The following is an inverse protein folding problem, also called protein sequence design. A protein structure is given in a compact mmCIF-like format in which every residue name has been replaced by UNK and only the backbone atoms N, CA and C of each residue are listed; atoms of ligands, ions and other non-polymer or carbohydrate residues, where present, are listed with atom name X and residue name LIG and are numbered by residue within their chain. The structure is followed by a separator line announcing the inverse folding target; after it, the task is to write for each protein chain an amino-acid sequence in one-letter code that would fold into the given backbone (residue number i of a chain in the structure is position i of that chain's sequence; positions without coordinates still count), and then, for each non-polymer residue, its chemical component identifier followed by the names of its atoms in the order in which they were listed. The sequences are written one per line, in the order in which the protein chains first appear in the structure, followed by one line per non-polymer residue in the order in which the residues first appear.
data_IF_832026976697
#
_entry.id   IF_832026976697
#
_cell.length_a   1.000
_cell.length_b   1.000
_cell.length_c   1.000
_cell.angle_alpha   90.00
_cell.angle_beta   90.00
_cell.angle_gamma   90.00
#
_symmetry.space_group_name_H-M   'P 1'
#
loop_
_entity.id
_entity.type
_entity.pdbx_description
1 polymer ?
#
# COMPACT_ATOMS: atom_id res chain seq x y z
N UNK A 1 19.42 -47.41 10.42
CA UNK A 1 19.91 -46.01 11.23
C UNK A 1 19.98 -44.91 10.07
N UNK A 2 19.06 -44.21 10.37
CA UNK A 2 18.46 -42.89 9.72
C UNK A 2 19.06 -42.07 9.87
N UNK A 3 20.10 -41.04 9.76
CA UNK A 3 21.00 -40.21 9.96
C UNK A 3 19.86 -39.07 9.74
N UNK A 4 20.60 -38.35 10.78
CA UNK A 4 19.15 -36.91 10.99
C UNK A 4 19.83 -36.03 9.71
N UNK A 5 19.85 -36.34 8.77
CA UNK A 5 19.64 -35.10 7.53
C UNK A 5 18.51 -33.71 7.95
N UNK A 6 19.14 -32.77 8.29
CA UNK A 6 18.54 -31.32 8.30
C UNK A 6 16.91 -31.35 7.81
N UNK A 7 16.00 -31.10 8.41
CA UNK A 7 14.89 -31.16 8.06
C UNK A 7 14.58 -30.20 7.57
N UNK A 8 15.21 -29.30 7.15
CA UNK A 8 15.08 -28.06 5.82
C UNK A 8 15.32 -27.81 4.61
N UNK A 9 16.24 -28.72 4.53
CA UNK A 9 16.96 -29.12 2.95
C UNK A 9 15.94 -29.98 2.42
N UNK A 10 14.85 -30.38 1.96
CA UNK A 10 13.98 -31.11 1.09
C UNK A 10 15.06 -30.79 -0.41
N UNK A 11 15.65 -31.96 -0.73
CA UNK A 11 16.28 -32.52 -1.90
C UNK A 11 15.40 -32.03 -3.20
N UNK A 12 16.21 -30.60 -3.70
CA UNK A 12 15.52 -30.21 -5.25
C UNK A 12 15.26 -30.93 -6.14
N UNK A 13 15.83 -32.63 -6.14
CA UNK A 13 15.13 -33.69 -6.56
C UNK A 13 13.90 -34.02 -6.81
N UNK A 14 13.01 -33.80 -5.50
CA UNK A 14 11.75 -33.56 -5.37
C UNK A 14 10.63 -33.02 -5.56
N UNK A 15 11.19 -31.31 -5.91
CA UNK A 15 10.50 -30.04 -6.34
C UNK A 15 9.94 -30.65 -7.50
N UNK A 16 10.89 -30.87 -8.35
CA UNK A 16 10.50 -30.92 -10.12
C UNK A 16 9.33 -31.78 -10.05
N UNK A 17 8.92 -32.43 -9.60
CA UNK A 17 7.83 -33.88 -9.49
C UNK A 17 6.13 -33.57 -9.95
N UNK A 18 6.40 -32.20 -8.97
CA UNK A 18 5.08 -31.38 -8.54
C UNK A 18 4.99 -29.85 -8.94
N UNK A 19 5.66 -29.65 -9.49
CA UNK A 19 5.43 -28.15 -9.47
C UNK A 19 4.80 -27.68 -10.47
N UNK A 20 3.75 -26.68 -9.53
CA UNK A 20 2.24 -25.97 -10.00
C UNK A 20 2.50 -25.16 -11.39
N UNK A 21 1.53 -25.73 -12.59
CA UNK A 21 1.52 -24.80 -13.36
C UNK A 21 -0.03 -24.80 -13.71
N UNK A 22 0.04 -23.07 -13.73
CA UNK A 22 -0.96 -22.25 -13.99
C UNK A 22 -1.06 -22.03 -15.37
N UNK A 23 -2.46 -22.38 -15.77
CA UNK A 23 -3.19 -21.89 -17.12
C UNK A 23 -3.98 -20.82 -17.43
N UNK A 24 -3.66 -19.55 -17.65
CA UNK A 24 -4.71 -18.64 -17.66
C UNK A 24 -5.14 -18.53 -19.53
N UNK A 25 -6.48 -18.77 -19.50
CA UNK A 25 -6.69 -18.72 -21.34
C UNK A 25 -7.55 -17.43 -21.10
N UNK A 26 -7.60 -16.93 -21.76
CA UNK A 26 -8.52 -15.57 -22.26
C UNK A 26 -9.04 -15.70 -23.37
N UNK A 27 -10.65 -15.34 -23.89
CA UNK A 27 -11.14 -15.10 -25.04
C UNK A 27 -11.75 -13.79 -24.52
N UNK A 28 -12.08 -12.81 -25.88
CA UNK A 28 -12.51 -11.87 -25.91
C UNK A 28 -14.08 -12.43 -26.13
N UNK A 29 -14.65 -11.32 -24.99
CA UNK A 29 -16.28 -11.49 -25.79
C UNK A 29 -16.82 -11.96 -27.18
N UNK A 30 -16.62 -11.70 -28.10
CA UNK A 30 -16.81 -11.77 -29.36
C UNK A 30 -15.91 -12.94 -29.83
N UNK A 31 -15.34 -13.68 -29.37
CA UNK A 31 -14.30 -14.83 -29.61
C UNK A 31 -13.84 -14.30 -30.64
N UNK A 32 -13.03 -13.43 -31.28
CA UNK A 32 -12.14 -12.91 -32.31
C UNK A 32 -11.08 -12.88 -31.62
N UNK A 33 -10.46 -13.20 -30.40
CA UNK A 33 -9.08 -13.23 -30.14
C UNK A 33 -8.78 -13.90 -28.73
N UNK A 34 -7.97 -15.01 -28.60
CA UNK A 34 -7.87 -15.49 -27.73
C UNK A 34 -6.43 -15.95 -27.52
N UNK A 35 -6.02 -15.90 -26.11
CA UNK A 35 -4.07 -16.30 -25.84
C UNK A 35 -4.58 -17.38 -24.87
N UNK A 36 -3.81 -18.16 -24.61
CA UNK A 36 -3.21 -18.72 -23.21
C UNK A 36 -1.94 -18.71 -22.59
N UNK A 37 -1.77 -17.92 -21.50
CA UNK A 37 -0.19 -18.09 -20.97
C UNK A 37 -0.28 -19.21 -19.80
N UNK A 38 0.79 -19.71 -19.67
CA UNK A 38 1.36 -20.47 -18.93
C UNK A 38 2.05 -20.04 -17.70
N UNK A 39 1.93 -20.52 -16.39
CA UNK A 39 3.13 -20.28 -15.29
C UNK A 39 3.62 -21.11 -14.81
N UNK A 40 4.78 -21.24 -14.61
CA UNK A 40 5.59 -22.76 -14.29
C UNK A 40 6.14 -21.90 -12.99
N UNK A 41 5.79 -22.85 -11.72
CA UNK A 41 6.06 -22.31 -10.62
C UNK A 41 7.20 -23.04 -10.14
N UNK A 42 8.43 -23.06 -10.75
CA UNK A 42 9.96 -23.07 -10.59
C UNK A 42 10.37 -22.34 -9.58
N UNK A 43 11.22 -22.86 -8.94
CA UNK A 43 12.31 -22.06 -7.65
C UNK A 43 12.95 -20.80 -8.59
N UNK A 44 12.81 -20.65 -9.77
CA UNK A 44 13.56 -19.61 -10.47
C UNK A 44 12.71 -18.32 -10.61
N UNK A 45 10.95 -18.99 -11.05
CA UNK A 45 9.94 -18.07 -11.34
C UNK A 45 9.32 -17.85 -9.72
N UNK A 46 9.95 -18.55 -9.28
CA UNK A 46 9.17 -18.00 -7.55
C UNK A 46 10.19 -16.85 -6.62
N UNK A 47 11.37 -16.77 -7.04
CA UNK A 47 12.73 -16.13 -6.92
C UNK A 47 12.51 -14.54 -7.77
N UNK A 48 12.07 -14.60 -8.85
CA UNK A 48 11.80 -13.49 -9.56
C UNK A 48 10.31 -12.54 -8.73
N UNK A 49 9.29 -13.39 -8.87
CA UNK A 49 7.79 -13.16 -8.07
C UNK A 49 8.32 -12.49 -6.72
N UNK A 50 9.04 -12.99 -5.60
CA UNK A 50 9.74 -12.35 -4.68
C UNK A 50 10.36 -10.73 -4.86
N UNK A 51 11.18 -11.25 -5.95
CA UNK A 51 12.07 -9.72 -5.87
C UNK A 51 10.89 -8.69 -6.35
N UNK A 52 10.04 -9.15 -7.26
CA UNK A 52 9.09 -7.85 -8.30
C UNK A 52 8.28 -7.79 -6.83
N UNK A 53 7.45 -8.69 -5.92
CA UNK A 53 6.96 -8.15 -5.13
C UNK A 53 7.30 -7.40 -3.70
N UNK A 54 8.71 -7.19 -3.65
CA UNK A 54 9.32 -6.38 -2.34
C UNK A 54 9.81 -5.16 -3.71
N UNK A 55 10.00 -4.99 -4.46
CA UNK A 55 10.23 -3.87 -5.39
C UNK A 55 9.02 -3.20 -5.29
N UNK A 56 7.62 -3.75 -5.40
CA UNK A 56 6.03 -3.18 -5.62
C UNK A 56 5.78 -2.63 -3.86
N UNK A 57 6.20 -3.52 -2.89
CA UNK A 57 6.30 -2.87 -1.42
C UNK A 57 7.09 -2.16 -1.36
N UNK A 58 8.26 -1.89 -1.78
CA UNK A 58 9.17 -0.72 -1.25
C UNK A 58 8.99 0.81 -2.20
N UNK A 59 8.46 0.05 -3.09
CA UNK A 59 7.66 1.45 -3.89
C UNK A 59 6.41 2.26 -3.31
N UNK A 60 5.63 1.62 -3.09
CA UNK A 60 4.25 1.83 -2.00
C UNK A 60 4.86 2.33 -0.54
N UNK A 61 6.00 2.66 -0.08
CA UNK A 61 6.49 2.80 1.28
C UNK A 61 7.26 4.24 0.94
N UNK A 62 7.33 4.66 -0.64
CA UNK A 62 7.80 5.48 -0.86
C UNK A 62 7.30 7.00 -0.51
N UNK A 63 7.60 8.03 -0.16
CA UNK A 63 6.95 9.75 -0.31
C UNK A 63 5.92 9.75 -1.28
N UNK A 64 6.67 10.00 -2.18
CA UNK A 64 6.28 10.33 -3.31
C UNK A 64 4.99 9.18 -3.81
N UNK A 65 5.41 8.03 -3.47
CA UNK A 65 3.75 7.36 -3.97
C UNK A 65 2.74 7.44 -2.90
N UNK A 66 2.71 8.08 -1.28
CA UNK A 66 1.43 8.31 -0.84
C UNK A 66 0.86 9.46 -0.75
N UNK A 67 2.27 10.80 -0.97
CA UNK A 67 1.68 12.10 -1.60
C UNK A 67 0.80 11.95 -3.03
N UNK A 68 0.88 10.88 -3.34
CA UNK A 68 -0.40 10.71 -4.49
C UNK A 68 -1.47 10.72 -4.34
N UNK A 69 -1.68 9.60 -3.02
CA UNK A 69 -2.84 9.26 -2.77
C UNK A 69 -3.59 10.10 -2.01
N UNK A 70 -3.08 11.16 -1.44
CA UNK A 70 -3.81 12.01 -0.81
C UNK A 70 -4.70 13.17 -2.45
N UNK A 71 -5.65 12.51 -2.81
CA UNK A 71 -6.18 13.38 -3.89
C UNK A 71 -6.90 14.35 -3.01
N UNK A 72 -7.77 15.00 -3.91
CA UNK A 72 -8.81 16.35 -3.89
C UNK A 72 -10.16 15.33 -3.22
N UNK A 73 -10.31 14.33 -3.07
CA UNK A 73 -11.40 13.69 -3.02
C UNK A 73 -11.70 13.11 -1.53
N UNK A 74 -9.83 12.45 -1.32
CA UNK A 74 -9.84 11.97 0.05
C UNK A 74 -9.84 13.26 1.07
N UNK A 75 -9.04 14.58 0.49
CA UNK A 75 -9.26 15.45 1.82
C UNK A 75 -10.13 15.90 2.11
N UNK A 76 -11.24 16.15 0.99
CA UNK A 76 -12.35 16.74 1.50
C UNK A 76 -13.59 15.36 1.78
N UNK A 77 -13.45 13.89 1.95
CA UNK A 77 -13.65 12.66 2.51
C UNK A 77 -13.64 13.35 4.30
N UNK A 78 -11.71 13.80 4.42
CA UNK A 78 -11.59 13.59 5.66
C UNK A 78 -12.07 14.77 6.45
N UNK A 79 -12.19 16.06 5.83
CA UNK A 79 -12.38 17.01 6.17
C UNK A 79 -13.89 17.35 6.47
N UNK A 80 -14.39 16.37 6.30
CA UNK A 80 -16.15 15.92 5.95
C UNK A 80 -16.20 15.09 7.19
N UNK A 81 -15.48 14.30 7.40
CA UNK A 81 -15.61 13.23 8.65
C UNK A 81 -15.19 13.58 10.20
N UNK A 82 -14.22 14.74 10.22
CA UNK A 82 -13.81 15.48 11.18
C UNK A 82 -14.57 17.15 11.11
N UNK A 83 -15.47 17.16 10.47
CA UNK A 83 -16.72 18.07 10.89
C UNK A 83 -15.81 19.65 10.42
N UNK A 84 -15.36 19.67 9.63
CA UNK A 84 -14.12 20.52 9.04
C UNK A 84 -13.43 21.56 10.26
N UNK A 85 -13.29 20.38 11.21
CA UNK A 85 -12.55 21.00 12.78
C UNK A 85 -11.27 20.69 12.96
N UNK A 86 -10.38 21.25 13.39
CA UNK A 86 -8.64 21.20 13.40
C UNK A 86 -9.11 20.17 14.83
N UNK A 87 -8.41 19.02 14.48
CA UNK A 87 -8.35 17.65 15.59
C UNK A 87 -7.58 18.08 16.61
N UNK A 88 -6.55 19.12 16.52
CA UNK A 88 -5.53 19.47 17.37
C UNK A 88 -6.18 20.70 18.17
N UNK A 89 -6.63 21.78 17.96
CA UNK A 89 -7.07 23.12 18.35
C UNK A 89 -8.55 23.02 18.81
N UNK A 90 -9.51 22.01 18.06
CA UNK A 90 -10.43 22.33 17.91
C UNK A 90 -11.58 23.76 17.25
N UNK A 91 -10.32 24.67 16.62
CA UNK A 91 -11.03 25.25 15.95
C UNK A 91 -11.60 25.00 14.65
N UNK A 92 -12.67 25.74 14.06
CA UNK A 92 -13.65 25.31 12.87
C UNK A 92 -13.60 26.40 12.08
N UNK A 93 -14.45 25.53 10.61
CA UNK A 93 -14.43 27.37 9.89
C UNK A 93 -16.00 28.09 10.34
N UNK A 94 -16.67 26.69 11.10
CA UNK A 94 -18.18 27.73 11.38
C UNK A 94 -17.48 28.84 12.30
N UNK A 95 -17.01 28.69 13.80
CA UNK A 95 -16.08 29.61 13.74
C UNK A 95 -14.92 30.76 13.48
N UNK A 96 -14.36 30.52 13.01
CA UNK A 96 -13.01 30.92 11.69
C UNK A 96 -14.20 30.81 10.08
N UNK A 97 -14.53 31.31 9.90
CA UNK A 97 -14.90 31.52 8.46
C UNK A 97 -13.81 31.49 7.35
N UNK A 98 -12.67 32.34 7.75
CA UNK A 98 -11.69 32.05 7.00
C UNK A 98 -10.02 31.24 7.02
N UNK A 99 -10.71 30.28 8.10
CA UNK A 99 -9.63 29.30 8.65
C UNK A 99 -9.00 28.33 7.36
N UNK A 100 -8.00 28.45 7.26
CA UNK A 100 -7.24 26.99 6.00
C UNK A 100 -6.97 25.69 7.07
N UNK A 101 -7.90 25.26 6.55
CA UNK A 101 -7.72 23.85 6.89
C UNK A 101 -6.50 22.95 5.97
N UNK A 102 -5.72 21.99 6.57
CA UNK A 102 -4.90 21.38 6.47
C UNK A 102 -5.44 19.74 6.93
N UNK A 103 -4.99 18.67 5.18
CA UNK A 103 -5.24 17.35 5.95
C UNK A 103 -3.68 16.75 6.00
N UNK A 104 -3.43 16.00 6.66
CA UNK A 104 -2.22 15.90 7.39
C UNK A 104 -2.02 14.59 8.06
N UNK A 105 -0.91 13.55 8.07
CA UNK A 105 -0.68 12.24 8.46
C UNK A 105 -0.92 12.40 10.08
N UNK A 106 -1.52 11.65 10.76
CA UNK A 106 -1.27 11.54 12.21
C UNK A 106 0.53 10.77 11.96
N UNK A 107 0.61 9.38 12.01
CA UNK A 107 2.21 9.20 11.65
C UNK A 107 2.83 9.63 10.53
N UNK A 108 3.65 10.41 10.32
CA UNK A 108 4.09 10.99 9.58
C UNK A 108 4.52 9.54 8.13
N UNK A 109 4.70 10.20 7.18
CA UNK A 109 5.08 9.38 6.16
C UNK A 109 6.76 8.95 6.05
N UNK A 110 7.09 9.93 6.66
CA UNK A 110 8.79 10.08 6.68
C UNK A 110 9.12 9.16 7.88
N UNK A 111 8.22 8.53 8.79
CA UNK A 111 7.72 7.10 9.75
C UNK A 111 7.40 5.96 9.89
N UNK A 112 7.00 5.96 8.23
CA UNK A 112 6.29 4.73 7.61
C UNK A 112 4.94 4.95 7.78
N UNK A 113 4.42 6.21 7.89
CA UNK A 113 2.57 6.21 7.59
C UNK A 113 2.22 6.37 6.65
N UNK A 114 1.40 5.77 6.17
CA UNK A 114 0.43 5.35 5.50
C UNK A 114 -0.81 6.60 4.54
N UNK A 115 -0.97 6.87 3.61
CA UNK A 115 -2.21 7.54 3.27
C UNK A 115 -3.59 6.94 3.13
N UNK A 116 -3.96 6.42 4.29
CA UNK A 116 -5.49 5.52 4.62
C UNK A 116 -5.88 6.57 5.62
N UNK A 117 -7.30 6.87 5.34
CA UNK A 117 -8.53 7.85 6.05
C UNK A 117 -8.05 7.41 7.76
N UNK A 118 -7.44 6.19 8.34
CA UNK A 118 -7.38 5.74 9.76
C UNK A 118 -6.17 6.76 10.15
N UNK A 119 -4.94 6.99 9.24
CA UNK A 119 -3.90 8.18 9.57
C UNK A 119 -3.90 9.11 8.94
N UNK A 120 -5.18 9.76 8.73
CA UNK A 120 -5.13 11.06 8.36
C UNK A 120 -6.07 12.00 9.18
N UNK A 121 -5.75 13.29 9.54
CA UNK A 121 -6.86 14.17 10.38
C UNK A 121 -6.81 15.36 9.62
N UNK A 122 -7.44 16.06 9.49
CA UNK A 122 -7.78 17.92 9.33
C UNK A 122 -6.76 18.32 10.67
N UNK A 123 -6.14 19.31 10.49
CA UNK A 123 -5.62 20.65 10.63
C UNK A 123 -5.35 21.93 10.32
N UNK A 124 -6.19 22.98 11.42
CA UNK A 124 -5.62 23.95 10.81
C UNK A 124 -4.00 24.33 10.30
N UNK A 125 -4.03 25.18 9.67
CA UNK A 125 -2.14 25.73 9.29
C UNK A 125 -1.21 25.63 10.53
N UNK A 126 -1.79 26.53 11.75
CA UNK A 126 -0.68 26.51 12.91
C UNK A 126 -0.32 25.71 13.21
N UNK A 127 -1.61 24.43 13.42
CA UNK A 127 -1.07 23.63 14.00
C UNK A 127 -0.55 22.31 13.04
N UNK A 128 -0.77 22.56 12.09
CA UNK A 128 0.01 21.69 11.10
C UNK A 128 1.15 21.82 10.92
N UNK A 129 1.48 23.16 10.62
CA UNK A 129 3.30 23.54 10.83
C UNK A 129 4.23 23.40 12.29
N UNK A 130 3.12 23.35 13.80
CA UNK A 130 3.68 23.20 14.66
C UNK A 130 4.04 21.53 14.80
N UNK A 131 3.22 20.59 14.46
CA UNK A 131 3.25 19.00 14.35
C UNK A 131 4.70 18.55 13.40
N UNK A 132 4.50 19.62 11.99
CA UNK A 132 5.92 19.33 11.42
C UNK A 132 5.76 17.63 11.19
N UNK A 133 7.15 16.86 11.40
CA UNK A 133 7.52 15.31 11.75
C UNK A 133 7.03 14.43 13.02
N UNK A 134 6.68 15.52 13.70
CA UNK A 134 6.40 15.00 15.04
C UNK A 134 4.82 14.13 15.53
N UNK A 135 5.34 12.88 15.86
CA UNK A 135 4.23 12.16 16.71
C UNK A 135 2.75 12.62 17.47
#
# INVERSE_FOLDING_TARGET
MYDSADKNELPYKYFYKYIPRFVMKYTSAAGRSSYKSRVILDPETIAEFRTKIEELVNKQSTSNYQRRLMTPALRKQIMQRDNYTCQCCGNSIYNEPNLLLEVDHIVPVSRGGKTIPSNLQTLCWKCNRNKSDRL
#
